data_IF_922703906082
#
_entry.id   IF_922703906082
#
_cell.length_a   1.000
_cell.length_b   1.000
_cell.length_c   1.000
_cell.angle_alpha   90.00
_cell.angle_beta   90.00
_cell.angle_gamma   90.00
#
_symmetry.space_group_name_H-M   'P 1'
#
loop_
_entity.id
_entity.type
_entity.pdbx_description
1 polymer ?
#
# COMPACT_ATOMS: atom_id res chain seq x y z
N UNK A 1 -11.42 -37.20 -1.88
CA UNK A 1 -11.49 -36.11 -0.62
C UNK A 1 -10.05 -35.56 -1.69
N UNK A 2 -10.25 -34.72 -2.19
CA UNK A 2 -9.35 -34.35 -3.68
C UNK A 2 -8.84 -32.33 -2.79
N UNK A 3 -7.28 -32.95 -2.42
CA UNK A 3 -6.76 -31.58 -2.28
C UNK A 3 -6.82 -30.20 -3.60
N UNK A 4 -7.97 -29.70 -3.33
CA UNK A 4 -8.25 -28.46 -4.23
C UNK A 4 -6.87 -27.96 -4.02
N UNK A 5 -5.90 -27.64 -4.55
CA UNK A 5 -4.84 -27.03 -4.91
C UNK A 5 -5.75 -25.25 -5.29
N UNK A 6 -5.75 -24.33 -3.89
CA UNK A 6 -5.97 -23.41 -4.04
C UNK A 6 -4.48 -22.10 -4.61
N UNK A 7 -4.89 -21.92 -6.35
CA UNK A 7 -3.77 -20.66 -7.15
C UNK A 7 -3.99 -19.76 -5.86
N UNK A 8 -2.98 -20.30 -4.69
CA UNK A 8 -2.66 -18.58 -3.99
C UNK A 8 -1.34 -17.67 -5.00
N UNK A 9 -2.88 -16.73 -5.59
CA UNK A 9 -1.45 -15.93 -6.40
C UNK A 9 -0.81 -15.13 -5.27
N UNK A 10 0.88 -15.31 -5.37
CA UNK A 10 1.35 -14.43 -4.21
C UNK A 10 1.65 -13.47 -5.19
N UNK A 11 1.49 -12.20 -3.92
CA UNK A 11 2.09 -10.70 -4.36
C UNK A 11 3.23 -10.67 -3.75
N UNK A 12 4.15 -10.26 -4.79
CA UNK A 12 5.42 -9.58 -4.48
C UNK A 12 5.61 -8.18 -3.79
N UNK A 13 5.63 -8.27 -2.60
CA UNK A 13 5.54 -6.63 -1.99
C UNK A 13 7.32 -5.97 -1.54
N UNK A 14 7.57 -5.89 -2.48
CA UNK A 14 9.20 -4.98 -2.55
C UNK A 14 9.10 -3.53 -1.62
N UNK A 15 9.32 -3.24 -0.42
CA UNK A 15 9.90 -2.52 0.48
C UNK A 15 10.97 -1.84 0.00
N UNK A 16 11.51 -0.57 0.05
CA UNK A 16 12.34 0.06 0.02
C UNK A 16 12.74 1.41 0.93
N UNK A 17 13.23 2.04 1.33
CA UNK A 17 13.78 2.48 2.51
C UNK A 17 15.83 3.23 2.55
N UNK A 18 15.68 4.41 2.47
CA UNK A 18 16.94 4.50 3.04
C UNK A 18 16.98 3.85 4.64
N UNK A 19 16.45 3.84 5.43
CA UNK A 19 16.54 3.29 6.56
C UNK A 19 16.82 1.53 6.36
N UNK A 20 16.29 1.02 5.41
CA UNK A 20 16.86 -0.45 4.86
C UNK A 20 18.32 -0.39 4.61
N UNK A 21 18.85 -1.78 4.57
CA UNK A 21 20.34 -1.88 4.43
C UNK A 21 20.47 -2.46 2.72
N UNK A 22 19.17 -3.00 2.33
CA UNK A 22 19.24 -3.28 0.96
C UNK A 22 17.24 -3.68 0.91
N UNK A 23 16.65 -3.68 -0.35
CA UNK A 23 15.17 -3.77 -0.44
C UNK A 23 15.02 -5.13 0.41
N UNK A 24 14.00 -5.04 0.54
CA UNK A 24 13.09 -6.15 1.12
C UNK A 24 11.51 -6.93 0.62
N UNK A 25 11.75 -8.16 -0.14
CA UNK A 25 10.74 -8.64 -0.57
C UNK A 25 10.09 -8.98 -0.10
N UNK A 26 9.05 -9.60 0.69
CA UNK A 26 8.37 -10.14 0.81
C UNK A 26 6.62 -10.66 0.22
N UNK A 27 6.25 -12.12 0.60
CA UNK A 27 5.35 -12.42 -0.42
C UNK A 27 3.93 -12.95 0.33
N UNK A 28 3.28 -11.82 0.33
CA UNK A 28 1.41 -11.77 0.91
C UNK A 28 0.34 -13.04 -0.03
N UNK A 29 -0.28 -13.48 0.48
CA UNK A 29 -1.12 -14.17 0.06
C UNK A 29 -2.07 -13.38 -0.21
N UNK A 30 -2.82 -13.27 -1.30
CA UNK A 30 -4.11 -13.07 -1.66
C UNK A 30 -5.10 -13.50 -1.02
N UNK A 31 -5.81 -12.45 -0.40
CA UNK A 31 -7.22 -12.77 0.53
C UNK A 31 -6.79 -12.52 1.27
N UNK A 32 -6.07 -12.57 2.69
CA UNK A 32 -5.57 -12.50 3.92
C UNK A 32 -6.29 -11.48 4.62
N UNK A 33 -6.51 -10.04 3.82
CA UNK A 33 -7.42 -9.08 4.00
C UNK A 33 -6.04 -8.84 5.11
N UNK A 34 -5.01 -8.57 4.88
CA UNK A 34 -4.31 -7.64 5.83
C UNK A 34 -4.02 -6.39 4.72
N UNK A 35 -3.54 -5.65 6.12
CA UNK A 35 -3.34 -4.08 5.61
C UNK A 35 -1.71 -4.36 5.14
N UNK A 36 -1.20 -3.27 4.48
CA UNK A 36 0.26 -3.03 4.29
C UNK A 36 1.02 -2.67 5.09
N UNK A 37 0.59 -2.23 6.43
CA UNK A 37 1.07 -1.99 7.61
C UNK A 37 1.34 -3.59 8.63
N UNK A 38 -0.10 -4.16 8.52
CA UNK A 38 0.27 -5.10 9.21
C UNK A 38 1.40 -6.39 8.56
N UNK A 39 1.79 -6.30 7.20
CA UNK A 39 2.49 -7.01 6.83
C UNK A 39 4.07 -6.76 6.99
N UNK A 40 4.00 -5.37 6.65
CA UNK A 40 5.41 -4.39 7.45
C UNK A 40 5.77 -4.92 8.77
N UNK A 41 4.86 -5.04 9.43
CA UNK A 41 5.31 -5.41 10.71
C UNK A 41 5.77 -7.11 11.19
N UNK A 42 5.10 -7.70 10.78
CA UNK A 42 5.05 -9.12 10.34
C UNK A 42 6.59 -9.57 9.82
N UNK A 43 6.89 -8.63 9.01
CA UNK A 43 8.39 -8.61 8.18
C UNK A 43 9.29 -8.00 9.02
N UNK A 44 8.86 -7.74 10.30
CA UNK A 44 10.14 -6.28 10.71
C UNK A 44 10.12 -5.56 9.90
N UNK A 45 9.76 -4.47 9.10
CA UNK A 45 10.15 -3.55 7.89
C UNK A 45 9.63 -2.51 9.09
N UNK A 46 10.39 -1.32 9.14
CA UNK A 46 10.27 0.18 10.06
C UNK A 46 9.72 0.85 9.14
N UNK A 47 8.60 0.12 9.13
CA UNK A 47 7.52 1.83 8.42
C UNK A 47 7.08 2.41 10.26
N UNK A 48 7.17 4.30 10.00
CA UNK A 48 6.57 4.37 10.71
C UNK A 48 5.22 4.14 11.37
N UNK A 49 4.89 4.40 12.55
CA UNK A 49 3.23 4.51 12.56
C UNK A 49 3.03 4.93 14.28
N UNK A 50 1.83 5.41 14.02
CA UNK A 50 1.91 6.46 15.46
C UNK A 50 -0.11 5.86 15.66
N UNK A 51 -0.84 5.36 14.63
CA UNK A 51 -2.09 5.35 14.88
C UNK A 51 -2.57 3.92 14.11
N UNK A 52 -3.08 3.04 13.91
CA UNK A 52 -3.73 1.86 13.01
C UNK A 52 -4.96 2.17 12.12
N UNK A 53 -5.75 3.67 12.36
CA UNK A 53 -7.19 3.60 12.68
C UNK A 53 -7.28 5.06 11.41
N UNK A 54 -6.26 5.47 10.57
CA UNK A 54 -6.07 6.49 9.90
C UNK A 54 -6.34 7.92 10.06
N UNK A 55 -5.85 8.48 11.61
CA UNK A 55 -6.14 9.39 11.98
C UNK A 55 -4.77 10.04 11.42
N UNK A 56 -3.73 9.79 11.61
CA UNK A 56 -2.32 10.56 11.99
C UNK A 56 -1.72 10.81 10.53
N UNK A 57 -1.77 9.59 9.75
CA UNK A 57 -1.02 9.92 8.36
C UNK A 57 0.22 9.49 8.35
N UNK A 58 1.24 9.07 9.69
CA UNK A 58 2.37 8.33 9.98
C UNK A 58 3.22 7.36 9.81
N UNK A 59 2.21 6.63 8.83
CA UNK A 59 2.30 5.43 7.76
C UNK A 59 1.94 5.70 6.14
N UNK A 60 2.35 7.31 6.03
CA UNK A 60 2.42 7.48 4.36
C UNK A 60 3.54 6.80 4.11
N UNK A 61 3.01 6.09 2.89
CA UNK A 61 3.90 5.51 1.96
C UNK A 61 3.90 5.73 0.26
N UNK A 62 4.78 5.45 -0.28
CA UNK A 62 4.58 5.61 -1.81
C UNK A 62 4.68 4.31 -2.40
N UNK A 63 2.87 4.08 -3.14
CA UNK A 63 2.83 2.35 -3.79
C UNK A 63 3.26 2.89 -5.00
N UNK A 64 4.47 1.91 -5.75
CA UNK A 64 4.08 2.10 -7.35
C UNK A 64 3.86 0.50 -7.72
N UNK A 65 2.84 0.43 -8.64
CA UNK A 65 3.00 -0.96 -8.84
C UNK A 65 3.68 -1.26 -9.88
N UNK A 66 4.22 -2.76 -10.17
CA UNK A 66 5.17 -3.51 -10.54
C UNK A 66 4.40 -4.58 -11.81
N UNK A 67 4.80 -4.48 -12.86
CA UNK A 67 4.62 -4.94 -14.22
C UNK A 67 3.39 -4.87 -14.64
N UNK A 68 2.66 -5.55 -15.41
CA UNK A 68 0.91 -5.52 -16.05
C UNK A 68 0.27 -5.38 -15.06
N UNK A 69 0.03 -6.07 -13.66
CA UNK A 69 -1.42 -6.09 -12.85
C UNK A 69 -1.02 -4.83 -12.25
N UNK A 70 -1.41 -3.65 -12.35
CA UNK A 70 -1.74 -2.61 -11.89
C UNK A 70 -2.52 -2.55 -11.80
N UNK A 71 -2.60 -2.04 -10.12
CA UNK A 71 -4.34 -2.04 -9.30
C UNK A 71 -5.23 -1.24 -10.51
N UNK A 72 -6.35 -1.49 -11.00
CA UNK A 72 -7.07 -0.70 -11.53
C UNK A 72 -8.16 -0.21 -10.30
N UNK A 73 -8.34 1.01 -10.71
CA UNK A 73 -9.42 1.84 -9.42
C UNK A 73 -9.48 1.70 -8.09
N UNK A 74 -8.08 2.00 -7.71
CA UNK A 74 -8.40 2.52 -5.88
C UNK A 74 -8.46 3.74 -5.53
N UNK A 75 -9.44 3.87 -4.81
CA UNK A 75 -10.30 4.72 -4.49
C UNK A 75 -9.45 5.43 -2.86
N UNK A 76 -9.03 6.30 -2.85
CA UNK A 76 -8.73 6.77 -1.21
C UNK A 76 -10.28 6.98 -0.82
N UNK A 77 -10.07 6.84 0.29
CA UNK A 77 -11.47 7.39 1.19
C UNK A 77 -10.97 8.92 1.38
N UNK A 78 -12.44 9.58 1.97
CA UNK A 78 -12.42 11.33 2.33
C UNK A 78 -11.70 11.11 3.37
N UNK A 79 -11.61 10.62 4.22
CA UNK A 79 -10.27 10.39 5.14
C UNK A 79 -8.83 10.47 4.73
N UNK A 80 -8.92 9.73 4.34
CA UNK A 80 -7.65 8.94 3.41
C UNK A 80 -6.99 10.43 3.22
N UNK A 81 -7.92 10.87 2.43
CA UNK A 81 -7.79 12.36 1.26
C UNK A 81 -7.38 13.26 2.26
N UNK A 82 -8.00 13.55 3.23
CA UNK A 82 -7.50 14.63 4.21
C UNK A 82 -6.24 14.51 4.78
N UNK A 83 -6.15 13.34 5.16
CA UNK A 83 -5.11 13.09 6.37
C UNK A 83 -3.68 13.47 5.50
N UNK A 84 -3.49 12.71 4.17
CA UNK A 84 -2.74 13.09 3.31
C UNK A 84 -2.40 14.32 2.47
N UNK A 85 -3.68 15.48 2.26
CA UNK A 85 -3.32 16.34 2.35
C UNK A 85 -3.03 17.15 3.11
N UNK A 86 -3.31 17.09 4.58
CA UNK A 86 -2.85 17.77 5.76
C UNK A 86 -1.08 17.76 6.20
N UNK A 87 -0.97 16.43 5.94
CA UNK A 87 0.30 15.99 5.67
C UNK A 87 1.49 16.61 4.80
N UNK A 88 0.89 17.36 3.74
CA UNK A 88 1.82 17.47 1.99
C UNK A 88 2.05 17.02 1.65
N UNK A 89 1.34 15.56 1.31
CA UNK A 89 1.56 14.40 0.58
C UNK A 89 0.83 14.31 -0.93
N UNK A 90 0.11 14.75 -0.88
CA UNK A 90 -1.13 15.11 -1.70
C UNK A 90 -1.49 16.43 -1.83
N UNK A 91 -1.67 17.44 -3.05
CA UNK A 91 -2.14 18.74 -3.11
C UNK A 91 -3.71 18.54 -3.64
N UNK A 92 -4.43 19.52 -3.48
CA UNK A 92 -5.79 19.68 -4.63
C UNK A 92 -5.73 19.55 -5.70
N UNK A 93 -4.78 19.70 -6.62
CA UNK A 93 -4.61 19.52 -7.99
C UNK A 93 -4.18 17.81 -8.20
N UNK A 94 -3.68 17.37 -7.44
CA UNK A 94 -3.44 16.12 -7.02
C UNK A 94 -4.90 15.27 -7.12
N UNK A 95 -5.40 15.31 -6.02
CA UNK A 95 -6.63 14.92 -6.12
C UNK A 95 -8.05 15.17 -6.73
N UNK A 96 -7.82 16.05 -7.50
CA UNK A 96 -8.14 16.42 -8.94
C UNK A 96 -7.90 15.38 -9.89
N UNK A 97 -7.03 15.43 -10.48
CA UNK A 97 -6.14 14.55 -11.15
C UNK A 97 -6.28 13.14 -10.88
N UNK A 98 -6.88 12.73 -9.59
CA UNK A 98 -6.90 11.40 -9.49
C UNK A 98 -8.89 10.93 -9.44
N UNK A 99 -9.42 12.52 -9.01
CA UNK A 99 -10.97 12.07 -9.21
C UNK A 99 -11.26 12.31 -10.92
N UNK A 100 -10.17 11.86 -11.35
CA UNK A 100 -10.63 12.63 -13.43
C UNK A 100 -9.69 11.45 -14.01
N UNK A 101 -8.73 11.07 -13.32
CA UNK A 101 -8.47 9.86 -14.11
C UNK A 101 -8.30 8.38 -13.05
N UNK A 102 -8.51 7.01 -14.43
CA UNK A 102 -8.60 5.84 -13.64
C UNK A 102 -7.39 5.61 -12.94
N UNK A 103 -6.63 6.33 -12.29
CA UNK A 103 -4.62 6.10 -12.33
C UNK A 103 -4.84 6.21 -10.67
N UNK A 104 -4.12 4.96 -9.90
CA UNK A 104 -3.96 4.69 -8.68
C UNK A 104 -2.82 5.48 -7.99
N UNK A 105 -3.43 6.22 -7.04
CA UNK A 105 -2.88 7.83 -6.26
C UNK A 105 -1.26 7.21 -5.95
N UNK A 106 -0.12 8.36 -6.44
CA UNK A 106 1.28 7.97 -5.48
C UNK A 106 1.49 7.03 -4.18
N UNK A 107 0.83 8.47 -2.80
CA UNK A 107 0.46 7.90 -1.57
C UNK A 107 -0.55 7.38 -1.26
N UNK A 108 -0.06 7.02 -0.50
CA UNK A 108 -0.93 6.30 0.60
C UNK A 108 -1.06 5.91 2.23
N UNK A 109 -2.07 5.36 3.10
CA UNK A 109 -1.73 4.75 4.12
C UNK A 109 -1.50 3.77 4.02
N UNK A 110 -0.45 3.19 4.88
CA UNK A 110 -0.04 1.28 4.75
C UNK A 110 -0.95 1.08 5.54
N UNK A 111 -1.65 1.62 6.76
CA UNK A 111 -2.79 1.14 7.28
C UNK A 111 -3.96 0.95 6.64
N UNK A 112 -4.08 1.80 5.37
CA UNK A 112 -5.39 1.98 4.78
C UNK A 112 -5.29 0.82 3.55
N UNK A 113 -4.42 0.44 3.41
CA UNK A 113 -3.79 -0.15 2.09
C UNK A 113 -4.24 -1.34 2.23
N UNK A 114 -4.88 -1.99 1.94
CA UNK A 114 -5.49 -3.38 1.71
C UNK A 114 -4.29 -3.91 0.71
N UNK A 115 -3.25 -5.10 1.26
CA UNK A 115 -2.84 -6.37 0.15
C UNK A 115 -3.78 -7.11 -0.91
N UNK A 116 -3.76 -7.04 -2.08
CA UNK A 116 -4.36 -8.01 -2.84
C UNK A 116 -3.02 -9.10 -3.58
N UNK A 117 -3.26 -9.39 -4.66
CA UNK A 117 -2.90 -10.26 -5.79
C UNK A 117 -1.51 -9.28 -6.66
N UNK A 118 -1.62 -8.17 -6.27
CA UNK A 118 -0.44 -7.01 -7.27
C UNK A 118 0.76 -6.75 -6.61
N UNK A 119 1.63 -6.94 -7.55
CA UNK A 119 3.27 -6.47 -6.97
C UNK A 119 3.47 -5.06 -6.98
N UNK A 120 3.95 -4.87 -6.11
CA UNK A 120 4.40 -3.26 -5.07
C UNK A 120 5.46 -3.12 -4.97
N UNK A 121 5.97 -2.09 -5.18
CA UNK A 121 7.27 -1.27 -4.43
C UNK A 121 6.74 -0.59 -3.88
N UNK A 122 6.95 -0.47 -2.28
CA UNK A 122 6.78 0.05 -1.33
C UNK A 122 7.85 1.13 -0.62
N UNK A 123 7.70 2.72 -1.27
CA UNK A 123 9.12 3.68 -0.69
C UNK A 123 7.99 4.12 0.88
N UNK A 124 8.79 4.60 1.61
CA UNK A 124 8.96 5.26 2.69
C UNK A 124 10.17 5.81 3.51
#
# INVERSE_FOLDING_TARGET
>A
MADSQEDFHMANITFSSPALKKDVTVYAVAGDRKTLLSVAQEHKIPIHYECQDGECGSCAVQVTPLGSNAPKAVHLTEKEKTVLVLNGKLSKNDLEKISLSDVAPKWRMACQYMVLDEDILVEF
#
